data_IF_934165753501
#
_entry.id   IF_934165753501
#
_cell.length_a   1.000
_cell.length_b   1.000
_cell.length_c   1.000
_cell.angle_alpha   90.00
_cell.angle_beta   90.00
_cell.angle_gamma   90.00
#
_symmetry.space_group_name_H-M   'P 1'
#
loop_
_entity.id
_entity.type
_entity.pdbx_description
1 polymer ?
#
# COMPACT_ATOMS: atom_id res chain seq x y z
N UNK A 1 4.93 -2.03 -21.98
CA UNK A 1 4.21 -2.91 -20.64
C UNK A 1 2.91 -1.47 -20.74
N UNK A 2 2.02 -1.52 -20.88
CA UNK A 2 0.97 -0.88 -20.91
C UNK A 2 0.32 -0.54 -19.50
N UNK A 3 0.24 0.59 -18.67
CA UNK A 3 -0.13 0.65 -17.41
C UNK A 3 -1.19 -0.10 -16.59
N UNK A 4 -1.88 -0.57 -17.68
CA UNK A 4 -3.16 -1.33 -17.61
C UNK A 4 -2.11 -3.27 -16.92
N UNK A 5 -1.73 -3.14 -17.95
CA UNK A 5 -0.63 -4.47 -17.83
C UNK A 5 0.82 -4.43 -16.28
N UNK A 6 0.60 -3.40 -16.31
CA UNK A 6 1.40 -3.16 -15.16
C UNK A 6 0.11 -3.55 -14.31
N UNK A 7 -0.44 -2.50 -13.66
CA UNK A 7 -1.46 -3.02 -12.78
C UNK A 7 -2.06 -4.26 -13.10
N UNK A 8 -2.01 -5.56 -13.46
CA UNK A 8 -2.21 -6.78 -13.84
C UNK A 8 -1.33 -7.58 -12.94
N UNK A 9 0.19 -7.24 -13.61
CA UNK A 9 1.17 -7.74 -13.23
C UNK A 9 1.47 -7.56 -11.72
N UNK A 10 1.11 -6.50 -11.31
CA UNK A 10 1.46 -6.23 -9.44
C UNK A 10 0.13 -7.05 -8.78
N UNK A 11 -0.57 -6.56 -9.45
CA UNK A 11 -1.54 -7.55 -8.62
C UNK A 11 -1.42 -9.12 -8.75
N UNK A 12 -1.06 -10.00 -9.56
CA UNK A 12 -0.71 -11.38 -9.68
C UNK A 12 0.22 -11.55 -9.13
N UNK A 13 1.79 -10.59 -8.76
CA UNK A 13 2.05 -10.52 -7.95
C UNK A 13 2.47 -10.58 -6.35
N UNK A 14 1.09 -9.80 -6.09
CA UNK A 14 0.51 -9.32 -4.88
C UNK A 14 0.31 -10.66 -4.35
N UNK A 15 -1.07 -11.04 -5.20
CA UNK A 15 -1.44 -12.50 -4.76
C UNK A 15 -0.79 -14.08 -4.78
N UNK A 16 0.27 -13.47 -5.60
CA UNK A 16 1.31 -15.15 -6.04
C UNK A 16 1.95 -14.77 -4.15
N UNK A 17 3.04 -13.47 -3.40
CA UNK A 17 3.72 -13.60 -2.67
C UNK A 17 2.94 -13.02 -1.23
N UNK A 18 1.91 -12.32 -1.28
CA UNK A 18 0.55 -11.94 -0.04
C UNK A 18 -0.87 -12.49 -0.22
N UNK A 19 -1.19 -12.73 1.29
CA UNK A 19 -2.19 -13.46 1.48
C UNK A 19 -3.52 -12.37 1.14
N UNK A 20 -4.53 -12.82 0.72
CA UNK A 20 -6.00 -11.45 0.84
C UNK A 20 -6.31 -11.40 2.64
N UNK A 21 -6.32 -10.14 2.72
CA UNK A 21 -6.43 -9.48 4.16
C UNK A 21 -7.91 -10.01 4.26
N UNK A 22 -8.25 -10.13 5.84
CA UNK A 22 -9.61 -10.82 6.17
C UNK A 22 -10.69 -10.10 6.02
N UNK A 23 -10.48 -8.63 5.58
CA UNK A 23 -11.44 -7.87 5.64
C UNK A 23 -11.91 -7.92 3.88
N UNK A 24 -10.79 -8.81 3.21
CA UNK A 24 -11.27 -8.74 2.05
C UNK A 24 -10.52 -7.85 0.91
N UNK A 25 -10.70 -8.00 -0.35
CA UNK A 25 -11.02 -6.45 -1.05
C UNK A 25 -12.26 -5.62 -1.49
N UNK A 26 -11.78 -4.26 -1.56
CA UNK A 26 -12.72 -3.15 -1.97
C UNK A 26 -12.99 -3.60 -3.11
N UNK A 27 -13.75 -4.03 -3.71
CA UNK A 27 -14.34 -4.40 -5.30
C UNK A 27 -13.44 -3.73 -6.19
N UNK A 28 -13.30 -3.50 -7.20
CA UNK A 28 -12.72 -2.79 -7.67
C UNK A 28 -11.87 -1.46 -8.00
N UNK A 29 -11.72 -1.61 -6.37
CA UNK A 29 -11.05 0.13 -6.20
C UNK A 29 -10.09 -0.45 -5.66
N UNK A 30 -9.65 -1.36 -4.88
CA UNK A 30 -8.61 -1.61 -4.00
C UNK A 30 -8.55 -3.09 -4.10
N UNK A 31 -7.31 -3.30 -3.87
CA UNK A 31 -6.88 -4.94 -3.13
C UNK A 31 -6.11 -4.79 -1.98
N UNK A 32 -6.16 -5.76 -1.41
CA UNK A 32 -6.22 -5.89 0.33
C UNK A 32 -5.63 -6.95 0.33
N UNK A 33 -4.06 -6.89 1.29
CA UNK A 33 -3.38 -7.95 1.30
C UNK A 33 -2.23 -7.92 3.17
N UNK A 34 -1.93 -8.70 3.09
CA UNK A 34 -1.29 -8.93 4.26
C UNK A 34 -0.01 -9.54 3.96
N UNK A 35 1.27 -9.22 3.83
CA UNK A 35 2.43 -9.80 3.70
C UNK A 35 3.12 -10.33 4.82
N UNK A 36 3.31 -11.90 5.18
CA UNK A 36 4.20 -12.62 5.90
C UNK A 36 5.36 -11.80 5.75
N UNK A 37 6.33 -11.63 6.91
CA UNK A 37 7.36 -11.30 6.90
C UNK A 37 8.43 -12.23 7.67
N UNK A 38 9.58 -12.82 7.47
CA UNK A 38 10.32 -13.75 8.22
C UNK A 38 10.62 -13.30 9.31
N UNK A 39 10.70 -11.80 9.62
CA UNK A 39 10.90 -11.42 10.95
C UNK A 39 10.19 -10.30 11.78
N UNK A 40 9.44 -9.15 11.03
CA UNK A 40 8.52 -8.53 11.15
C UNK A 40 7.16 -8.58 11.46
N UNK A 41 6.79 -10.06 11.14
CA UNK A 41 5.44 -10.24 11.49
C UNK A 41 4.57 -9.76 10.40
N UNK A 42 3.32 -9.48 10.46
CA UNK A 42 2.46 -9.14 9.44
C UNK A 42 2.76 -8.34 9.22
N UNK A 43 2.64 -8.16 7.76
CA UNK A 43 2.72 -6.35 7.08
C UNK A 43 1.14 -6.37 6.46
N UNK A 44 0.45 -5.22 6.65
CA UNK A 44 -0.62 -4.92 5.46
C UNK A 44 -0.56 -4.15 4.93
N UNK A 45 -0.87 -4.32 3.55
CA UNK A 45 -0.54 -3.64 2.21
C UNK A 45 -2.30 -3.27 1.52
N UNK A 46 -2.19 -2.21 1.11
CA UNK A 46 -3.13 -1.81 0.24
C UNK A 46 -2.86 -1.54 -1.19
N UNK A 47 -3.70 -2.04 -2.55
CA UNK A 47 -3.09 -1.60 -3.92
C UNK A 47 -4.09 -1.01 -4.60
N UNK A 48 -3.79 0.45 -5.24
CA UNK A 48 -4.83 0.50 -5.83
C UNK A 48 -5.17 -0.03 -7.71
N UNK A 49 -6.17 -0.89 -7.50
CA UNK A 49 -6.46 -0.78 -8.63
C UNK A 49 -7.57 -0.93 -9.65
N UNK A 50 -7.61 0.52 -9.13
CA UNK A 50 -8.56 1.45 -10.00
C UNK A 50 -8.27 1.31 -11.24
N UNK A 51 -9.19 1.63 -12.25
CA UNK A 51 -9.07 1.66 -14.10
C UNK A 51 -8.11 2.99 -13.96
N UNK A 52 -8.53 4.32 -13.12
CA UNK A 52 -8.38 5.89 -13.21
C UNK A 52 -7.05 6.10 -12.25
N UNK A 53 -6.47 5.02 -11.16
CA UNK A 53 -5.48 5.38 -10.49
C UNK A 53 -4.31 4.99 -11.39
N UNK A 54 -3.17 5.77 -10.57
CA UNK A 54 -1.98 4.95 -11.26
C UNK A 54 -1.98 3.69 -10.35
N UNK A 55 -1.19 2.70 -10.41
CA UNK A 55 -0.40 1.59 -9.44
C UNK A 55 -0.18 1.98 -8.49
N UNK A 56 -0.78 2.02 -7.11
CA UNK A 56 0.00 2.80 -5.94
C UNK A 56 -0.34 1.68 -4.80
N UNK A 57 1.16 1.50 -4.40
CA UNK A 57 0.95 0.70 -3.12
C UNK A 57 1.29 1.41 -1.53
N UNK A 58 0.00 1.09 -0.95
CA UNK A 58 0.39 1.78 0.42
C UNK A 58 0.36 0.81 1.36
N UNK A 59 1.25 1.62 2.25
CA UNK A 59 1.67 1.10 3.85
C UNK A 59 2.16 1.83 4.79
N UNK A 60 2.51 1.44 5.76
CA UNK A 60 2.76 2.19 7.13
C UNK A 60 4.21 2.79 6.97
N UNK A 61 4.45 3.81 7.16
CA UNK A 61 5.89 4.54 6.93
C UNK A 61 6.65 3.49 7.47
N UNK A 62 6.61 3.08 8.88
CA UNK A 62 7.75 2.51 9.76
C UNK A 62 8.13 1.23 9.53
N UNK A 63 7.52 0.78 8.39
CA UNK A 63 7.98 -0.58 7.75
C UNK A 63 9.21 -0.57 6.48
N UNK A 64 8.91 1.09 5.92
CA UNK A 64 9.99 1.18 5.01
C UNK A 64 10.10 2.56 4.93
N UNK A 65 10.42 2.99 6.21
CA UNK A 65 11.77 4.45 6.33
C UNK A 65 13.32 4.60 5.83
N UNK A 66 13.70 2.78 5.74
CA UNK A 66 15.09 2.89 4.89
C UNK A 66 14.86 3.28 3.87
N UNK A 67 13.69 2.65 3.02
CA UNK A 67 13.31 2.02 1.90
C UNK A 67 12.95 3.57 0.78
N UNK A 68 12.51 4.74 2.15
CA UNK A 68 12.39 6.06 1.81
C UNK A 68 13.36 6.67 1.93
N UNK A 69 14.19 6.60 2.60
CA UNK A 69 15.57 7.42 2.60
C UNK A 69 16.18 6.80 1.75
N UNK A 70 16.72 5.75 1.07
CA UNK A 70 17.50 5.47 -0.10
C UNK A 70 16.81 6.12 -1.38
N UNK A 71 15.57 6.78 -1.61
CA UNK A 71 15.04 7.61 -2.74
C UNK A 71 15.08 6.96 -3.68
N UNK A 72 15.50 6.14 -3.96
CA UNK A 72 15.54 5.11 -5.29
C UNK A 72 14.01 4.51 -5.93
N UNK A 73 12.74 5.21 -5.16
CA UNK A 73 11.44 4.77 -5.26
C UNK A 73 10.57 6.20 -5.92
N UNK A 74 9.70 6.05 -6.39
CA UNK A 74 8.91 7.43 -6.65
C UNK A 74 7.54 7.24 -5.31
N UNK A 75 7.61 7.76 -4.29
CA UNK A 75 6.49 7.81 -3.14
C UNK A 75 6.23 9.26 -2.75
N UNK A 76 5.28 9.51 -2.13
CA UNK A 76 4.88 10.75 -1.59
C UNK A 76 4.33 9.53 -0.16
N UNK A 77 5.07 10.94 1.11
CA UNK A 77 4.51 10.46 2.58
C UNK A 77 2.46 11.09 2.53
N UNK A 78 1.64 10.42 3.73
CA UNK A 78 0.24 10.88 3.56
C UNK A 78 0.45 10.71 5.27
N UNK A 79 0.76 11.61 5.64
CA UNK A 79 0.14 11.86 7.58
C UNK A 79 -1.00 11.08 7.71
N UNK A 80 -1.20 10.39 8.50
CA UNK A 80 -2.47 10.14 9.16
C UNK A 80 -3.83 11.10 9.40
N UNK A 81 -3.25 12.52 9.69
CA UNK A 81 -3.93 13.40 9.75
C UNK A 81 -4.51 14.21 8.53
N UNK A 82 -3.86 13.38 7.58
CA UNK A 82 -4.21 14.17 5.92
C UNK A 82 -5.13 12.93 5.16
N UNK A 83 -4.80 12.00 5.42
CA UNK A 83 -5.45 10.60 4.84
C UNK A 83 -6.74 10.78 4.33
N UNK A 84 -7.43 11.03 5.74
CA UNK A 84 -9.15 10.94 5.95
C UNK A 84 -9.68 12.76 6.50
N UNK A 85 -8.72 13.38 5.52
CA UNK A 85 -9.05 14.92 5.99
C UNK A 85 -9.71 15.16 4.44
N UNK A 86 -9.74 14.75 3.65
CA UNK A 86 -10.59 15.21 2.20
C UNK A 86 -11.89 15.40 2.32
N UNK A 87 -12.33 16.40 2.48
CA UNK A 87 -13.86 16.75 2.22
C UNK A 87 -14.31 16.86 0.83
N UNK A 88 -15.02 16.62 0.55
CA UNK A 88 -16.28 16.17 -0.66
C UNK A 88 -16.82 17.96 -0.58
N UNK A 89 -17.13 18.23 -2.19
CA UNK A 89 -17.80 19.18 -2.59
C UNK A 89 -19.01 19.67 -1.83
N UNK A 90 -19.27 18.91 -1.43
CA UNK A 90 -20.49 19.01 -0.29
C UNK A 90 -20.41 19.14 1.39
N UNK A 91 -18.98 19.39 1.52
CA UNK A 91 -18.58 19.56 3.04
C UNK A 91 -18.56 17.75 4.06
N UNK A 92 -18.73 17.08 3.15
CA UNK A 92 -18.99 15.64 4.13
C UNK A 92 -17.75 14.90 3.58
N UNK A 93 -16.72 14.41 4.63
CA UNK A 93 -15.49 13.68 4.17
C UNK A 93 -15.86 13.23 3.17
N UNK A 94 -15.25 13.09 2.20
CA UNK A 94 -15.03 12.08 0.96
C UNK A 94 -14.21 10.98 1.42
N UNK A 95 -14.90 9.87 1.45
CA UNK A 95 -14.24 8.40 2.31
C UNK A 95 -14.45 7.96 0.65
N UNK A 96 -13.56 8.15 -0.28
CA UNK A 96 -13.66 7.33 -1.69
C UNK A 96 -12.97 6.18 -1.47
N UNK A 97 -11.59 5.70 -2.77
CA UNK A 97 -10.50 4.77 -2.24
C UNK A 97 -9.93 4.48 -0.97
N UNK A 98 -9.74 5.53 -0.28
CA UNK A 98 -9.42 5.60 1.40
C UNK A 98 -9.85 4.87 2.24
N UNK A 99 -11.14 5.07 1.82
CA UNK A 99 -11.91 3.99 2.73
C UNK A 99 -11.48 2.60 3.06
N UNK A 100 -10.92 2.08 2.04
CA UNK A 100 -10.10 0.97 2.22
C UNK A 100 -9.54 0.82 3.24
N UNK A 101 -8.62 1.42 3.42
CA UNK A 101 -7.22 1.58 4.36
C UNK A 101 -8.36 1.81 5.83
N UNK A 102 -9.28 1.91 6.19
CA UNK A 102 -10.27 2.57 7.56
C UNK A 102 -10.38 1.18 8.40
N UNK A 103 -10.44 -0.14 7.48
CA UNK A 103 -10.72 -1.63 8.10
C UNK A 103 -9.25 -2.20 8.41
N UNK A 104 -8.24 -1.94 8.14
CA UNK A 104 -6.90 -2.39 7.93
C UNK A 104 -6.36 -1.66 9.21
N UNK A 105 -6.17 -2.22 10.56
CA UNK A 105 -5.64 -2.07 11.88
C UNK A 105 -4.41 -1.04 11.66
N UNK A 106 -3.34 -1.64 11.04
CA UNK A 106 -2.01 -1.17 10.59
C UNK A 106 -2.08 0.16 9.40
N UNK A 107 -3.08 0.14 8.84
CA UNK A 107 -2.81 1.45 7.90
C UNK A 107 -3.77 2.58 8.16
N UNK A 108 -5.34 2.17 9.06
CA UNK A 108 -6.14 3.31 9.56
C UNK A 108 -5.87 4.60 10.22
N UNK A 109 -4.56 4.09 10.80
CA UNK A 109 -4.38 5.50 12.13
C UNK A 109 -3.17 5.75 12.16
N UNK A 110 -2.23 4.92 10.93
CA UNK A 110 -0.80 5.05 10.63
C UNK A 110 -0.27 6.50 9.86
N UNK A 111 1.12 7.06 10.01
CA UNK A 111 1.58 7.61 8.65
C UNK A 111 1.95 6.92 7.82
N UNK A 112 1.38 7.29 6.85
CA UNK A 112 1.30 6.36 5.37
C UNK A 112 2.22 6.11 3.91
N UNK A 113 3.02 5.64 3.35
CA UNK A 113 3.67 6.03 2.62
C UNK A 113 3.10 5.22 1.28
N UNK A 114 3.02 6.14 0.35
CA UNK A 114 2.15 5.70 -1.29
C UNK A 114 3.24 5.91 -2.23
N UNK A 115 3.90 4.07 -2.32
CA UNK A 115 4.86 4.08 -3.61
C UNK A 115 4.05 4.09 -4.87
N UNK A 116 4.22 5.13 -5.82
CA UNK A 116 4.08 4.47 -7.34
C UNK A 116 4.95 3.79 -7.82
N UNK A 117 4.07 2.68 -8.41
CA UNK A 117 4.87 1.36 -8.95
C UNK A 117 5.16 1.98 -10.52
N UNK A 118 5.85 2.22 -11.18
CA UNK A 118 6.57 2.50 -12.47
C UNK A 118 6.85 1.09 -13.21
N UNK A 119 7.79 0.34 -12.43
CA UNK A 119 7.59 -0.80 -13.01
C UNK A 119 7.63 -2.14 -11.88
N UNK A 120 7.91 -3.67 -12.29
CA UNK A 120 7.04 -4.59 -12.20
C UNK A 120 8.27 -4.97 -10.80
N UNK A 121 9.65 -4.42 -11.55
CA UNK A 121 10.89 -4.23 -10.49
C UNK A 121 10.64 -3.81 -9.31
N UNK A 122 9.86 -2.03 -8.99
CA UNK A 122 9.84 -1.31 -7.97
C UNK A 122 8.88 -2.27 -7.02
N UNK A 123 7.88 -3.20 -7.42
CA UNK A 123 7.28 -3.47 -6.64
C UNK A 123 8.18 -4.79 -5.82
N UNK A 124 8.80 -5.32 -6.39
CA UNK A 124 9.62 -6.85 -5.78
C UNK A 124 10.63 -5.84 -5.04
N UNK A 125 10.80 -4.99 -5.29
CA UNK A 125 11.93 -4.50 -3.95
C UNK A 125 11.43 -4.09 -2.86
N UNK A 126 10.61 -3.35 -3.09
CA UNK A 126 9.37 -3.10 -1.88
C UNK A 126 9.20 -4.22 -0.98
N UNK A 127 8.64 -5.31 -1.29
CA UNK A 127 8.19 -6.67 -1.16
C UNK A 127 9.13 -7.51 -0.29
N UNK A 128 10.52 -7.62 -0.98
CA UNK A 128 11.63 -8.17 -1.07
C UNK A 128 11.82 -7.11 0.70
N UNK A 129 12.03 -5.79 0.61
CA UNK A 129 12.38 -5.37 1.67
C UNK A 129 11.58 -5.27 2.89
N UNK A 130 10.23 -5.35 2.57
CA UNK A 130 8.86 -5.93 3.93
C UNK A 130 9.26 -7.31 4.37
N UNK A 131 9.50 -8.01 3.39
CA UNK A 131 9.76 -9.36 3.75
C UNK A 131 11.17 -10.14 4.36
N UNK A 132 11.96 -9.16 4.09
CA UNK A 132 13.62 -9.77 4.97
C UNK A 132 13.50 -8.94 5.99
N UNK A 133 12.69 -7.78 6.32
CA UNK A 133 12.93 -7.00 7.87
C UNK A 133 12.59 -7.37 8.82
N UNK A 134 13.36 -7.53 9.77
CA UNK A 134 13.17 -8.25 11.32
C UNK A 134 12.64 -6.49 11.70
N UNK A 135 11.78 -6.45 12.80
CA UNK A 135 11.15 -5.47 13.94
C UNK A 135 12.93 -5.89 14.51
N UNK A 136 14.22 -4.99 14.36
CA UNK A 136 15.36 -4.42 15.11
C UNK A 136 14.10 -3.26 15.83
N UNK A 137 13.64 -3.90 17.50
CA UNK A 137 12.91 -2.99 18.13
C UNK A 137 14.04 -1.88 18.48
N UNK A 138 13.08 -1.19 19.14
CA UNK A 138 13.40 -0.16 20.12
C UNK A 138 12.45 -0.58 21.67
#
# INVERSE_FOLDING_TARGET
MTRDELRQACLARLDERAEEHPCGHQGKLAARYVLHGRTAGAVELMFEKGPRSAPNLWVAEWFVDHLVAEGSLEFRHAPSSAVFATRGANGKRQYGRHSALKVMNQLSDADLVCFRINTLGDLDRILDHLSMRGTSSA
#
